data_IF_700797915340
#
_entry.id   IF_700797915340
#
_cell.length_a   1.000
_cell.length_b   1.000
_cell.length_c   1.000
_cell.angle_alpha   90.00
_cell.angle_beta   90.00
_cell.angle_gamma   90.00
#
_symmetry.space_group_name_H-M   'P 1'
#
loop_
_entity.id
_entity.type
_entity.pdbx_description
1 polymer ?
#
# COMPACT_ATOMS: atom_id res chain seq x y z
N UNK A 1 -7.27 12.57 15.45
CA UNK A 1 -7.37 12.96 13.63
C UNK A 1 -8.54 12.03 12.90
N UNK A 2 -9.53 12.53 12.81
CA UNK A 2 -10.29 11.80 12.51
C UNK A 2 -10.91 11.09 11.03
N UNK A 3 -10.58 9.94 10.69
CA UNK A 3 -10.47 9.33 9.50
C UNK A 3 -11.70 9.21 8.86
N UNK A 4 -11.54 9.53 7.23
CA UNK A 4 -12.85 9.52 6.92
C UNK A 4 -13.57 8.18 7.04
N UNK A 5 -14.58 8.11 7.67
CA UNK A 5 -15.68 6.89 7.24
C UNK A 5 -15.09 5.77 8.64
N UNK A 6 -13.59 6.29 9.44
CA UNK A 6 -12.77 5.44 10.26
C UNK A 6 -12.10 4.46 8.74
N UNK A 7 -11.91 4.59 7.76
CA UNK A 7 -10.96 4.38 7.10
C UNK A 7 -9.39 4.69 7.61
N UNK A 8 -8.25 3.60 6.89
CA UNK A 8 -7.10 4.33 7.17
C UNK A 8 -6.53 3.94 5.66
N UNK A 9 -5.75 4.94 5.11
CA UNK A 9 -4.49 4.76 4.02
C UNK A 9 -3.96 3.85 4.34
N UNK A 10 -3.84 2.56 2.83
CA UNK A 10 -2.57 1.61 3.05
C UNK A 10 -1.33 2.09 3.33
N UNK A 11 -0.87 1.16 3.87
CA UNK A 11 0.54 1.86 4.41
C UNK A 11 1.78 1.11 4.13
N UNK A 12 2.87 1.62 3.69
CA UNK A 12 4.06 0.35 3.62
C UNK A 12 4.37 -0.96 4.29
N UNK A 13 3.70 -1.12 5.99
CA UNK A 13 3.59 -2.28 6.70
C UNK A 13 2.76 -3.03 6.25
N UNK A 14 1.26 -2.77 5.76
CA UNK A 14 0.33 -3.37 4.76
C UNK A 14 0.85 -4.14 3.47
N UNK A 15 1.67 -3.29 2.85
CA UNK A 15 2.80 -4.09 2.05
C UNK A 15 3.54 -5.13 2.17
N UNK A 16 4.48 -4.60 3.14
CA UNK A 16 4.99 -6.14 3.68
C UNK A 16 4.07 -7.03 4.23
N UNK A 17 3.33 -7.23 4.82
CA UNK A 17 2.56 -7.88 5.35
C UNK A 17 1.94 -8.74 4.55
N UNK A 18 1.19 -7.83 3.38
CA UNK A 18 0.87 -8.84 2.46
C UNK A 18 1.63 -9.44 1.53
N UNK A 19 2.85 -8.98 1.55
CA UNK A 19 4.22 -10.18 0.59
C UNK A 19 4.54 -11.12 1.81
N UNK A 20 4.18 -11.12 2.65
CA UNK A 20 5.19 -11.76 4.08
C UNK A 20 3.77 -13.13 4.13
N UNK A 21 2.81 -12.67 3.77
CA UNK A 21 1.40 -13.58 4.08
C UNK A 21 1.08 -14.65 2.60
N UNK A 22 1.58 -13.90 1.86
CA UNK A 22 1.61 -14.76 0.69
C UNK A 22 2.59 -15.45 0.05
N UNK A 23 3.98 -14.87 0.51
CA UNK A 23 5.30 -15.87 0.07
C UNK A 23 5.70 -16.94 0.76
N UNK A 24 4.73 -16.47 2.53
CA UNK A 24 4.91 -17.57 3.18
C UNK A 24 6.55 -17.19 3.96
N UNK A 25 7.30 -18.68 4.16
CA UNK A 25 8.97 -18.77 4.15
C UNK A 25 9.67 -17.69 3.70
N UNK A 26 9.20 -17.55 2.57
CA UNK A 26 10.32 -16.44 1.44
C UNK A 26 10.05 -15.26 1.67
N UNK A 27 8.61 -15.14 2.15
CA UNK A 27 8.11 -13.31 2.54
C UNK A 27 9.24 -12.80 3.03
N UNK A 28 10.19 -12.89 3.59
CA UNK A 28 10.64 -11.92 3.74
C UNK A 28 12.40 -11.69 3.36
N UNK A 29 12.58 -12.47 2.84
CA UNK A 29 13.32 -12.06 1.42
C UNK A 29 13.21 -11.48 0.27
N UNK A 30 12.00 -12.25 -0.06
CA UNK A 30 11.12 -11.04 -1.32
C UNK A 30 10.78 -9.83 -1.05
N UNK A 31 10.26 -9.11 0.33
CA UNK A 31 10.48 -8.43 0.87
C UNK A 31 11.57 -7.45 0.94
N UNK A 32 12.59 -8.00 1.44
CA UNK A 32 14.03 -7.54 1.49
C UNK A 32 14.24 -6.87 0.23
N UNK A 33 14.68 -7.87 -0.80
CA UNK A 33 14.84 -7.24 -2.23
C UNK A 33 14.09 -6.43 -3.25
N UNK A 34 12.57 -6.66 -2.24
CA UNK A 34 11.47 -5.20 -3.02
C UNK A 34 11.93 -3.76 -2.50
N UNK A 35 12.39 -4.13 -1.20
CA UNK A 35 12.71 -2.62 -0.55
C UNK A 35 13.68 -2.28 -0.66
N UNK A 36 14.95 -3.08 -1.09
CA UNK A 36 16.29 -2.49 -1.23
C UNK A 36 15.89 -2.04 -2.74
N UNK A 37 15.29 -2.85 -3.64
CA UNK A 37 15.16 -1.94 -5.16
C UNK A 37 14.59 -1.41 -5.32
N UNK A 38 13.42 -0.48 -4.17
CA UNK A 38 12.98 0.94 -4.04
C UNK A 38 13.95 1.57 -3.42
N UNK A 39 15.16 1.36 -2.79
CA UNK A 39 15.72 1.95 -1.86
C UNK A 39 15.00 3.08 -0.79
N UNK A 40 14.60 2.19 -0.77
CA UNK A 40 13.12 2.30 1.11
C UNK A 40 13.79 1.74 2.09
N UNK A 41 13.34 2.51 3.38
CA UNK A 41 13.96 2.27 4.32
C UNK A 41 12.43 2.09 5.48
N UNK A 42 11.78 2.46 5.05
CA UNK A 42 10.51 2.24 5.64
C UNK A 42 10.50 3.33 6.53
N UNK A 43 10.71 4.41 6.18
CA UNK A 43 10.01 6.36 6.96
C UNK A 43 9.93 6.82 6.30
N UNK A 44 10.22 6.29 5.16
CA UNK A 44 9.70 7.65 3.70
C UNK A 44 8.13 7.37 3.97
N UNK A 45 7.52 8.87 3.88
CA UNK A 45 5.81 8.83 4.03
C UNK A 45 5.11 8.45 2.82
N UNK A 46 6.13 8.28 1.41
CA UNK A 46 5.47 8.51 0.29
C UNK A 46 5.85 6.50 -0.41
N UNK A 47 6.50 5.88 0.51
CA UNK A 47 6.91 4.75 0.71
C UNK A 47 6.28 3.80 -0.22
N UNK A 48 4.88 3.44 0.09
CA UNK A 48 3.62 2.40 -0.75
C UNK A 48 3.81 2.97 -2.11
N UNK A 49 3.71 4.46 -2.11
CA UNK A 49 3.78 5.00 -3.65
C UNK A 49 4.70 4.46 -4.57
N UNK A 50 5.94 4.86 -4.08
CA UNK A 50 7.21 4.05 -4.23
C UNK A 50 7.25 2.59 -4.73
N UNK A 51 6.86 2.35 -3.87
CA UNK A 51 7.31 0.17 -3.98
C UNK A 51 6.06 -0.04 -4.85
N UNK A 52 4.80 0.47 -5.17
CA UNK A 52 3.38 0.06 -6.01
C UNK A 52 4.14 -0.82 -7.41
N UNK A 53 4.95 0.30 -8.37
CA UNK A 53 5.39 0.28 -9.36
C UNK A 53 6.85 -1.15 -9.39
N UNK A 54 7.35 -1.35 -8.69
CA UNK A 54 7.87 -2.38 -8.42
C UNK A 54 7.54 -4.06 -8.13
N UNK A 55 6.75 -3.45 -7.03
CA UNK A 55 5.95 -4.74 -6.90
C UNK A 55 4.76 -5.50 -8.51
N UNK A 56 4.67 -4.73 -9.28
CA UNK A 56 3.58 -4.89 -9.86
C UNK A 56 4.44 -5.48 -11.20
N UNK A 57 6.01 -4.98 -11.03
CA UNK A 57 6.88 -5.17 -11.82
C UNK A 57 7.29 -6.83 -11.87
N UNK A 58 6.89 -7.09 -10.58
CA UNK A 58 7.82 -8.55 -9.75
C UNK A 58 7.34 -9.88 -10.57
N UNK A 59 7.35 -10.79 -9.66
CA UNK A 59 6.56 -12.21 -9.95
C UNK A 59 4.98 -11.80 -10.06
N UNK A 60 4.13 -12.63 -10.39
CA UNK A 60 3.14 -12.65 -10.57
C UNK A 60 2.21 -12.76 -8.94
N UNK A 61 3.02 -13.53 -8.22
CA UNK A 61 2.12 -13.02 -6.97
C UNK A 61 2.19 -11.78 -6.03
N UNK A 62 3.32 -11.50 -6.29
CA UNK A 62 3.87 -10.05 -5.55
C UNK A 62 3.07 -9.15 -6.64
N UNK A 63 2.47 -9.24 -8.02
CA UNK A 63 1.98 -8.23 -8.80
C UNK A 63 0.19 -8.31 -8.21
N UNK A 64 0.07 -9.37 -8.03
CA UNK A 64 -1.61 -9.56 -7.29
C UNK A 64 -1.63 -8.45 -5.81
N UNK A 65 -0.60 -8.68 -5.07
CA UNK A 65 -0.93 -7.97 -3.79
C UNK A 65 -0.34 -6.35 -4.47
N UNK A 66 0.67 -6.05 -5.12
CA UNK A 66 0.27 -4.33 -6.04
C UNK A 66 -1.15 -4.09 -6.43
N UNK A 67 -2.01 -4.96 -6.77
CA UNK A 67 -3.22 -4.42 -7.59
C UNK A 67 -4.39 -5.15 -6.51
N UNK A 68 -4.23 -5.44 -5.19
CA UNK A 68 -4.84 -5.15 -4.30
C UNK A 68 -4.70 -4.37 -3.32
N UNK A 69 -3.23 -3.53 -2.92
CA UNK A 69 -2.99 -2.74 -2.79
C UNK A 69 -3.50 -1.21 -3.36
N UNK A 70 -3.33 -1.44 -4.80
CA UNK A 70 -3.81 0.01 -5.34
C UNK A 70 -5.33 0.25 -5.47
N UNK A 71 -6.10 -1.00 -5.37
CA UNK A 71 -7.73 -0.89 -5.41
C UNK A 71 -7.94 -0.05 -3.72
N UNK A 72 -7.54 -0.53 -2.86
CA UNK A 72 -7.47 -0.08 -1.50
C UNK A 72 -7.27 1.54 -1.89
N UNK A 73 -6.09 1.51 -1.96
CA UNK A 73 -5.57 3.32 -2.19
C UNK A 73 -6.52 3.96 -2.90
N UNK A 74 -6.60 3.83 -4.03
CA UNK A 74 -7.72 4.41 -4.79
C UNK A 74 -8.85 4.33 -4.29
N UNK A 75 -9.71 3.56 -3.34
CA UNK A 75 -10.91 3.86 -2.89
C UNK A 75 -11.16 4.39 -1.36
N UNK A 76 -9.68 4.47 -0.84
CA UNK A 76 -9.61 5.58 -0.05
C UNK A 76 -9.51 6.65 -0.48
N UNK A 77 -8.67 7.26 -1.47
CA UNK A 77 -8.88 8.61 -2.17
C UNK A 77 -9.68 8.80 -2.09
N UNK A 78 -10.93 8.13 -3.19
CA UNK A 78 -12.27 8.51 -3.61
C UNK A 78 -13.21 8.76 -2.34
N UNK A 79 -13.26 7.86 -1.60
CA UNK A 79 -14.00 7.81 0.03
C UNK A 79 -13.82 9.62 0.77
N UNK A 80 -12.60 9.74 0.63
CA UNK A 80 -11.54 10.60 1.67
C UNK A 80 -12.02 12.27 0.84
N UNK A 81 -11.88 12.35 -0.60
CA UNK A 81 -12.39 13.27 -1.31
C UNK A 81 -14.20 13.21 -1.12
N UNK A 82 -15.14 12.35 -1.09
CA UNK A 82 -16.35 12.56 -1.21
C UNK A 82 -16.51 12.93 0.41
N UNK A 83 -16.01 12.48 1.40
CA UNK A 83 -15.74 13.15 3.11
C UNK A 83 -15.71 14.19 3.28
N UNK A 84 -14.88 14.75 2.41
CA UNK A 84 -14.54 16.59 2.43
C UNK A 84 -15.84 17.23 1.97
N UNK A 85 -16.06 16.83 0.57
CA UNK A 85 -17.00 17.68 -0.42
C UNK A 85 -18.49 17.49 0.99
N UNK A 86 -18.81 16.77 1.54
CA UNK A 86 -19.82 16.62 2.45
C UNK A 86 -19.69 17.46 3.84
N UNK A 87 -18.79 17.63 4.12
CA UNK A 87 -18.67 18.44 5.00
C UNK A 87 -18.41 19.83 4.98
N UNK A 88 -17.93 20.07 3.82
CA UNK A 88 -18.07 21.74 3.50
C UNK A 88 -19.61 22.19 2.99
N UNK A 89 -20.17 21.40 3.13
CA UNK A 89 -21.70 21.78 2.65
C UNK A 89 -22.63 21.80 4.02
N UNK A 90 -22.42 21.70 4.88
CA UNK A 90 -22.92 21.74 6.28
C UNK A 90 -22.20 22.92 7.12
#
# INVERSE_FOLDING_TARGET
METAYGLTRPTFDDARDAVHRVHGPDGPDVWRELAKSAGLTGTEPDAVDRLLPLMTAADPTTRLCAVALQIRITSYDCLAAAHLEIRSQT
#
